data_IF_878877113322
#
_entry.id   IF_878877113322
#
_cell.length_a   1.000
_cell.length_b   1.000
_cell.length_c   1.000
_cell.angle_alpha   90.00
_cell.angle_beta   90.00
_cell.angle_gamma   90.00
#
_symmetry.space_group_name_H-M   'P 1'
#
loop_
_entity.id
_entity.type
_entity.pdbx_description
1 polymer ?
#
# COMPACT_ATOMS: atom_id res chain seq x y z
N UNK A 1 -21.19 -8.85 -8.63
CA UNK A 1 -19.89 -8.45 -8.50
C UNK A 1 -19.05 -9.30 -8.38
N UNK A 2 -17.89 -9.37 -8.22
CA UNK A 2 -16.94 -10.23 -8.36
C UNK A 2 -15.46 -9.48 -6.77
N UNK A 3 -16.44 -9.61 -5.66
CA UNK A 3 -15.50 -9.69 -4.60
C UNK A 3 -13.78 -10.03 -4.82
N UNK A 4 -12.99 -8.84 -5.14
CA UNK A 4 -11.68 -8.89 -5.14
C UNK A 4 -11.30 -9.16 -3.96
N UNK A 5 -10.84 -10.75 -2.76
CA UNK A 5 -10.88 -10.84 -1.77
C UNK A 5 -9.30 -10.87 -1.21
N UNK A 6 -8.23 -10.85 -2.21
CA UNK A 6 -7.06 -10.58 -1.93
C UNK A 6 -6.03 -9.44 -1.94
N UNK A 7 -7.10 -8.12 -1.58
CA UNK A 7 -6.47 -6.87 -1.35
C UNK A 7 -5.84 -6.37 -0.26
N UNK A 8 -4.39 -6.46 -0.04
CA UNK A 8 -3.96 -5.79 1.14
C UNK A 8 -4.09 -3.85 0.35
N UNK A 9 -4.00 -3.04 1.46
CA UNK A 9 -3.59 -1.60 0.99
C UNK A 9 -2.79 -1.01 1.44
N UNK A 10 -2.88 0.20 1.63
CA UNK A 10 -1.69 1.44 2.02
C UNK A 10 -2.36 2.62 2.56
N UNK A 11 -2.11 2.93 3.61
CA UNK A 11 -2.05 4.48 4.11
C UNK A 11 -1.37 5.84 3.63
N UNK A 12 -2.37 6.18 3.37
CA UNK A 12 -1.37 7.81 3.02
C UNK A 12 -1.59 8.97 3.99
N UNK A 13 -0.72 9.46 3.90
CA UNK A 13 -0.70 11.12 5.20
C UNK A 13 0.22 11.81 4.72
N UNK A 14 0.13 13.50 5.25
CA UNK A 14 0.65 14.81 4.45
C UNK A 14 1.66 15.06 5.65
N UNK A 15 2.94 15.22 5.35
CA UNK A 15 3.89 15.87 6.45
C UNK A 15 5.53 15.53 6.19
N UNK A 16 6.10 16.64 6.41
CA UNK A 16 7.90 16.63 5.86
C UNK A 16 8.79 15.73 7.18
N UNK A 17 9.48 14.33 6.27
CA UNK A 17 10.13 13.67 7.22
C UNK A 17 9.62 12.18 7.26
N UNK A 18 10.34 11.57 7.73
CA UNK A 18 9.73 10.17 8.19
C UNK A 18 8.91 10.04 9.04
N UNK A 19 7.68 9.67 9.57
CA UNK A 19 6.64 9.57 9.91
C UNK A 19 6.25 8.13 10.47
N UNK A 20 6.67 7.81 11.91
CA UNK A 20 5.47 6.90 12.36
C UNK A 20 4.95 6.59 13.39
N UNK A 21 4.14 6.12 13.48
CA UNK A 21 2.37 6.37 14.08
C UNK A 21 2.38 5.36 14.89
N UNK A 22 2.51 5.48 16.52
CA UNK A 22 2.11 4.29 17.16
C UNK A 22 0.47 4.11 17.76
N UNK A 23 0.57 2.76 17.04
CA UNK A 23 -0.91 2.33 16.70
C UNK A 23 -1.25 1.55 18.46
N UNK A 24 -0.28 1.04 19.13
CA UNK A 24 0.04 0.38 20.34
C UNK A 24 1.44 0.60 21.04
N UNK A 25 1.45 -0.31 22.22
CA UNK A 25 2.78 -0.35 22.95
C UNK A 25 3.65 -0.81 22.11
N UNK A 26 3.59 -1.43 21.05
CA UNK A 26 4.77 -2.64 20.43
C UNK A 26 4.18 -2.48 18.75
N UNK A 27 3.27 -1.91 18.24
CA UNK A 27 3.03 -1.57 16.96
C UNK A 27 3.02 -0.73 15.95
N UNK A 28 3.88 -0.24 15.10
CA UNK A 28 3.55 1.09 14.57
C UNK A 28 3.55 1.17 13.12
N UNK A 29 3.20 2.04 11.86
CA UNK A 29 2.80 2.24 11.10
C UNK A 29 4.08 3.06 10.37
N UNK A 30 4.90 2.59 9.75
CA UNK A 30 5.62 3.41 9.19
C UNK A 30 5.86 4.28 7.61
N UNK A 31 5.61 4.99 7.78
CA UNK A 31 5.08 5.42 6.51
C UNK A 31 6.86 7.16 5.78
N UNK A 32 6.57 6.64 5.09
CA UNK A 32 7.85 7.85 4.15
C UNK A 32 6.96 8.50 3.09
N UNK A 33 7.18 9.46 3.15
CA UNK A 33 7.76 11.11 2.46
C UNK A 33 7.96 10.93 0.63
N UNK A 34 6.32 10.96 0.13
CA UNK A 34 6.69 11.80 -1.32
C UNK A 34 6.78 12.92 -1.87
N UNK A 35 7.75 13.24 -2.43
CA UNK A 35 8.14 15.02 -2.86
C UNK A 35 6.73 15.27 -4.08
N UNK A 36 5.99 16.24 -4.32
CA UNK A 36 5.55 16.78 -5.26
C UNK A 36 6.24 16.44 -6.84
N UNK A 37 5.88 16.66 -7.64
CA UNK A 37 6.24 15.99 -9.03
C UNK A 37 5.37 15.91 -10.17
N UNK A 38 6.21 15.67 -11.37
CA UNK A 38 5.17 15.13 -12.27
C UNK A 38 6.24 13.51 -13.17
N UNK A 39 5.61 12.67 -13.34
CA UNK A 39 5.70 11.38 -14.04
C UNK A 39 4.60 11.31 -15.27
N UNK A 40 4.65 10.39 -15.90
CA UNK A 40 4.04 9.60 -16.98
C UNK A 40 3.52 8.28 -16.24
N UNK A 41 1.82 7.89 -16.63
CA UNK A 41 1.34 7.40 -15.73
C UNK A 41 0.73 6.67 -16.88
N UNK A 42 0.60 5.49 -16.69
CA UNK A 42 0.18 4.04 -17.42
C UNK A 42 1.47 4.30 -18.47
N UNK A 43 1.02 2.34 -19.29
CA UNK A 43 1.83 1.81 -19.96
C UNK A 43 2.08 2.59 -21.41
N UNK A 44 3.61 2.43 -22.18
CA UNK A 44 3.33 2.29 -23.68
C UNK A 44 2.82 1.07 -23.97
N UNK A 45 2.79 1.78 -25.29
CA UNK A 45 1.78 0.54 -26.22
C UNK A 45 2.65 -0.78 -26.71
N UNK A 46 3.60 -0.60 -26.53
CA UNK A 46 4.74 -1.97 -27.14
C UNK A 46 5.07 -2.80 -25.70
N UNK A 47 4.76 -2.66 -24.25
CA UNK A 47 4.46 -3.28 -23.22
C UNK A 47 3.98 -4.45 -23.41
N UNK A 48 4.25 -5.53 -22.94
CA UNK A 48 3.44 -6.85 -22.96
C UNK A 48 2.34 -7.38 -22.03
N UNK A 49 1.37 -7.44 -21.75
CA UNK A 49 -0.24 -7.67 -21.45
C UNK A 49 -0.52 -6.25 -20.98
N UNK A 50 -0.37 -5.23 -21.29
CA UNK A 50 -1.36 -3.98 -21.19
C UNK A 50 -2.60 -3.75 -21.98
N UNK A 51 -3.12 -3.49 -21.03
CA UNK A 51 -5.00 -3.37 -20.84
C UNK A 51 -5.08 -1.97 -21.86
N UNK A 52 -5.10 -1.97 -23.42
CA UNK A 52 -5.11 -0.76 -24.01
C UNK A 52 -6.03 0.19 -23.75
N UNK A 53 -7.65 -0.41 -22.96
CA UNK A 53 -7.96 0.86 -23.01
C UNK A 53 -8.28 1.27 -21.34
N UNK A 54 -6.98 1.01 -20.68
CA UNK A 54 -7.15 1.83 -19.35
C UNK A 54 -5.62 2.32 -19.47
N UNK A 55 -4.92 2.17 -19.81
CA UNK A 55 -3.38 2.54 -19.34
C UNK A 55 -2.57 3.24 -20.62
N UNK A 56 -3.50 4.41 -21.05
CA UNK A 56 -2.53 5.31 -21.89
C UNK A 56 -2.08 6.05 -20.87
N UNK A 57 -0.50 6.13 -21.78
CA UNK A 57 0.04 7.14 -20.92
C UNK A 57 -0.35 8.51 -21.42
N UNK A 58 -0.03 9.37 -19.95
CA UNK A 58 -0.81 10.84 -20.04
C UNK A 58 0.35 11.42 -18.64
N UNK A 59 0.24 12.47 -18.76
CA UNK A 59 1.32 13.46 -17.96
C UNK A 59 0.39 13.65 -16.35
N UNK A 60 0.87 13.11 -15.58
CA UNK A 60 0.53 13.41 -13.94
C UNK A 60 1.33 14.48 -13.18
N UNK A 61 0.85 15.32 -13.42
CA UNK A 61 1.47 16.77 -11.72
C UNK A 61 0.59 16.30 -10.40
N UNK A 62 1.53 15.58 -9.41
CA UNK A 62 1.33 15.73 -7.85
C UNK A 62 1.86 16.78 -6.88
N UNK A 63 0.64 17.61 -7.37
CA UNK A 63 1.39 19.54 -6.92
C UNK A 63 1.42 19.17 -5.22
N UNK A 64 1.31 18.41 -4.78
CA UNK A 64 1.43 18.15 -3.68
C UNK A 64 2.13 16.89 -2.83
N UNK A 65 3.08 17.02 -1.79
CA UNK A 65 3.49 15.61 -1.57
C UNK A 65 2.85 14.98 -0.30
N UNK A 66 2.95 13.92 -0.03
CA UNK A 66 1.81 12.73 1.03
C UNK A 66 3.26 12.10 1.78
N UNK A 67 2.11 11.32 2.23
CA UNK A 67 2.91 10.31 3.10
C UNK A 67 2.40 8.92 2.60
N UNK A 68 3.05 8.12 2.36
CA UNK A 68 2.41 6.82 2.38
C UNK A 68 3.22 5.52 3.13
N UNK A 69 2.26 4.67 3.31
CA UNK A 69 2.83 3.19 4.27
C UNK A 69 3.80 2.80 3.49
N UNK A 70 5.28 2.57 3.77
CA UNK A 70 6.27 2.01 3.61
C UNK A 70 6.23 0.62 3.11
N UNK A 71 5.18 0.26 3.92
CA UNK A 71 4.75 -1.34 3.71
C UNK A 71 3.10 -1.66 3.51
N UNK A 72 2.63 -2.52 2.72
CA UNK A 72 1.58 -2.80 3.08
C UNK A 72 0.41 -2.82 4.32
N UNK A 73 -0.66 -3.01 5.06
CA UNK A 73 -0.84 -2.61 6.10
C UNK A 73 -0.75 -4.53 6.75
N UNK A 74 -0.04 -5.04 7.55
CA UNK A 74 0.35 -5.87 8.26
C UNK A 74 -1.00 -6.39 9.10
N UNK A 75 -0.93 -7.66 9.49
CA UNK A 75 -1.64 -7.90 10.26
C UNK A 75 -1.90 -7.48 12.13
N UNK A 76 -0.75 -7.30 12.52
CA UNK A 76 -0.48 -6.40 13.70
C UNK A 76 -1.19 -5.30 13.51
N UNK A 77 -0.73 -4.33 12.44
CA UNK A 77 -1.25 -3.38 12.47
C UNK A 77 -2.92 -2.99 12.14
N UNK A 78 -3.38 -3.93 11.46
CA UNK A 78 -4.85 -4.06 11.25
C UNK A 78 -5.81 -4.14 12.62
N UNK A 79 -5.06 -5.89 13.15
CA UNK A 79 -5.49 -6.15 14.07
C UNK A 79 -5.46 -4.58 15.78
N UNK A 80 -4.12 -4.15 15.44
CA UNK A 80 -4.14 -2.62 16.43
C UNK A 80 -5.81 -2.02 16.43
N UNK A 81 -5.93 -1.95 15.16
CA UNK A 81 -6.61 -0.80 14.59
C UNK A 81 -8.15 -1.33 14.97
N UNK A 82 -8.50 -2.73 14.77
CA UNK A 82 -9.70 -2.84 14.50
C UNK A 82 -10.00 -3.48 15.55
N UNK A 83 -9.31 -4.34 16.49
CA UNK A 83 -9.95 -4.75 18.05
C UNK A 83 -11.02 -3.64 18.45
N UNK A 84 -11.66 -4.07 19.07
CA UNK A 84 -13.17 -3.83 19.74
C UNK A 84 -14.21 -3.03 18.70
N UNK A 85 -13.80 -3.64 17.32
CA UNK A 85 -14.94 -2.54 16.45
C UNK A 85 -16.42 -3.04 16.95
N UNK A 86 -17.23 -2.40 16.18
CA UNK A 86 -18.87 -2.55 16.26
C UNK A 86 -19.29 -2.30 15.00
N UNK A 87 -18.47 -2.49 13.91
CA UNK A 87 -19.03 -2.96 12.59
C UNK A 87 -18.95 -4.46 12.34
N UNK A 88 -19.21 -5.32 12.84
CA UNK A 88 -19.36 -6.52 12.74
C UNK A 88 -17.77 -7.58 11.54
N UNK A 89 -17.00 -7.06 11.94
CA UNK A 89 -15.69 -6.57 11.20
C UNK A 89 -14.84 -7.72 11.73
N UNK A 90 -14.65 -9.23 11.45
CA UNK A 90 -13.13 -9.31 12.27
C UNK A 90 -11.59 -8.50 11.96
N UNK A 91 -11.09 -8.76 13.44
CA UNK A 91 -9.94 -7.68 13.25
C UNK A 91 -8.89 -8.55 12.92
N UNK A 92 -8.90 -9.89 12.45
CA UNK A 92 -7.73 -10.96 12.28
C UNK A 92 -8.76 -11.80 10.46
N UNK A 93 -8.89 -10.97 9.79
CA UNK A 93 -9.44 -11.82 8.16
C UNK A 93 -9.13 -12.59 7.47
N UNK A 94 -7.75 -12.48 7.63
CA UNK A 94 -6.84 -12.82 6.90
C UNK A 94 -6.23 -14.80 6.36
N UNK A 95 -6.58 -14.46 5.48
CA UNK A 95 -6.16 -16.80 4.98
C UNK A 95 -5.29 -17.03 5.86
N UNK A 96 -4.59 -16.62 5.63
CA UNK A 96 -2.86 -16.89 6.84
C UNK A 96 -2.60 -16.14 7.96
N UNK A 97 -3.67 -16.42 8.80
CA UNK A 97 -3.37 -16.08 9.98
C UNK A 97 -1.94 -16.54 10.96
N UNK A 98 -2.11 -15.88 12.43
CA UNK A 98 -0.68 -15.76 13.03
C UNK A 98 0.57 -15.42 12.96
N UNK A 99 0.27 -14.60 11.67
CA UNK A 99 2.31 -13.79 11.26
C UNK A 99 1.77 -12.30 11.27
N UNK A 100 1.99 -11.57 12.28
CA UNK A 100 1.71 -10.18 12.53
C UNK A 100 2.68 -9.62 11.60
N UNK A 101 3.65 -9.94 11.06
CA UNK A 101 4.50 -9.09 10.11
C UNK A 101 3.91 -9.60 8.53
N UNK A 102 3.18 -10.20 8.00
CA UNK A 102 2.38 -10.61 6.72
C UNK A 102 1.71 -9.27 6.55
N UNK A 103 0.96 -8.94 5.17
CA UNK A 103 0.70 -8.27 5.30
C UNK A 103 -1.49 -8.53 5.68
N UNK A 104 -2.28 -8.09 6.27
CA UNK A 104 -3.50 -8.37 6.07
C UNK A 104 -4.42 -8.19 4.52
N UNK A 105 -4.88 -9.39 4.36
CA UNK A 105 -5.60 -9.87 3.29
C UNK A 105 -7.00 -10.08 4.06
N UNK A 106 -7.76 -10.66 2.40
CA UNK A 106 -9.30 -10.67 2.60
C UNK A 106 -9.73 -9.32 3.23
N UNK A 107 -9.76 -8.22 2.46
CA UNK A 107 -10.27 -7.09 3.77
C UNK A 107 -10.69 -6.33 2.22
N UNK A 108 -12.13 -5.77 1.98
CA UNK A 108 -12.44 -4.97 1.02
C UNK A 108 -12.19 -3.93 1.30
N UNK A 109 -12.82 -3.09 0.14
CA UNK A 109 -12.56 -1.61 -0.01
C UNK A 109 -13.11 -0.45 1.22
N UNK A 110 -14.64 -1.22 1.36
CA UNK A 110 -15.30 -0.61 2.40
C UNK A 110 -14.60 -1.29 3.98
N UNK A 111 -13.91 -2.52 4.03
CA UNK A 111 -13.31 -2.46 5.13
C UNK A 111 -12.17 -1.96 5.36
N UNK A 112 -11.09 -1.47 4.19
CA UNK A 112 -10.28 -0.48 4.54
C UNK A 112 -10.52 0.89 4.65
N UNK A 113 -11.63 1.23 4.22
CA UNK A 113 -12.37 2.58 4.64
C UNK A 113 -12.70 3.24 6.33
N UNK A 114 -13.66 1.27 6.58
CA UNK A 114 -13.82 1.84 8.24
C UNK A 114 -12.39 1.25 8.89
N UNK A 115 -11.14 0.78 8.73
CA UNK A 115 -10.17 1.00 9.22
C UNK A 115 -9.53 2.60 9.19
N UNK A 116 -9.75 2.96 8.22
CA UNK A 116 -8.88 4.34 7.83
C UNK A 116 -9.75 5.25 8.82
N UNK A 117 -11.11 5.09 9.13
CA UNK A 117 -12.35 5.74 9.72
C UNK A 117 -11.75 5.48 11.62
N UNK A 118 -11.49 4.41 11.89
CA UNK A 118 -10.85 4.43 13.19
C UNK A 118 -9.55 4.57 13.64
N UNK A 119 -8.82 4.50 12.36
CA UNK A 119 -7.54 5.22 12.67
C UNK A 119 -7.57 6.37 13.03
N UNK A 120 -8.15 7.36 12.41
CA UNK A 120 -8.28 8.55 12.20
C UNK A 120 -8.38 8.90 13.87
N UNK A 121 -9.75 8.10 14.12
CA UNK A 121 -10.29 8.39 15.26
C UNK A 121 -9.45 7.91 16.18
N UNK A 122 -8.53 7.41 16.39
CA UNK A 122 -7.07 6.90 17.28
C UNK A 122 -6.52 7.63 17.34
N UNK A 123 -5.83 8.54 16.00
CA UNK A 123 -5.00 9.19 16.23
C UNK A 123 -5.30 10.95 16.24
N UNK A 124 -6.20 11.14 16.48
CA UNK A 124 -6.86 12.26 15.86
C UNK A 124 -5.91 13.55 16.76
N UNK A 125 -5.77 13.46 18.24
CA UNK A 125 -4.75 14.09 18.70
C UNK A 125 -3.21 14.90 18.14
N UNK A 126 -2.79 13.11 17.10
CA UNK A 126 -1.84 13.84 16.78
C UNK A 126 -1.79 13.80 14.80
N UNK A 127 -3.24 14.27 14.84
CA UNK A 127 -3.18 14.72 13.52
C UNK A 127 -3.25 15.89 12.86
N UNK A 128 -2.16 16.75 12.20
CA UNK A 128 -1.99 18.10 12.09
C UNK A 128 -3.28 18.40 11.38
N UNK A 129 -4.29 19.51 11.63
CA UNK A 129 -5.48 20.45 10.85
C UNK A 129 -5.36 20.42 9.45
N UNK A 130 -6.54 20.06 8.91
CA UNK A 130 -6.41 19.62 7.44
C UNK A 130 -6.13 18.13 7.38
N UNK A 131 -5.56 17.49 7.81
CA UNK A 131 -4.73 15.97 7.08
C UNK A 131 -5.93 14.64 7.39
N UNK A 132 -5.47 13.56 7.10
CA UNK A 132 -6.06 12.59 7.13
C UNK A 132 -5.72 11.41 6.76
N UNK A 133 -5.58 10.03 7.37
CA UNK A 133 -5.13 9.08 7.07
C UNK A 133 -6.38 8.63 5.81
N UNK A 134 -6.49 8.36 4.43
CA UNK A 134 -6.90 8.28 3.31
C UNK A 134 -6.42 6.55 2.67
N UNK A 135 -6.61 6.12 1.92
CA UNK A 135 -6.53 5.58 1.25
C UNK A 135 -5.58 6.29 -0.17
N UNK A 136 -4.48 5.88 -1.08
CA UNK A 136 -3.90 6.89 -1.98
C UNK A 136 -4.77 6.98 -3.08
N UNK A 137 -4.85 8.05 -3.71
CA UNK A 137 -5.40 8.17 -5.32
C UNK A 137 -4.76 7.34 -6.33
N UNK A 138 -4.92 6.23 -7.22
CA UNK A 138 -3.67 5.53 -8.35
C UNK A 138 -2.95 6.27 -8.54
N UNK A 139 -2.92 7.51 -8.97
CA UNK A 139 -1.73 8.40 -9.35
C UNK A 139 -0.67 8.59 -8.15
N UNK A 140 -0.89 8.71 -7.07
CA UNK A 140 -0.04 9.03 -6.05
C UNK A 140 0.65 7.38 -5.71
N UNK A 141 -0.40 6.19 -6.24
CA UNK A 141 -0.11 5.23 -5.31
C UNK A 141 1.24 4.15 -6.81
N UNK A 142 1.16 4.80 -7.97
CA UNK A 142 1.82 4.75 -9.09
C UNK A 142 2.71 5.38 -9.36
N UNK A 143 2.88 6.61 -9.26
CA UNK A 143 3.98 7.58 -8.73
C UNK A 143 5.00 7.21 -7.63
N UNK A 144 4.92 6.80 -6.15
CA UNK A 144 5.32 5.95 -5.43
C UNK A 144 5.51 4.49 -5.91
N UNK A 145 5.16 3.60 -6.71
CA UNK A 145 5.38 2.41 -7.11
C UNK A 145 6.83 2.48 -8.24
N UNK A 146 6.35 3.87 -9.25
CA UNK A 146 7.80 3.66 -10.00
C UNK A 146 8.94 4.43 -9.70
N UNK A 147 8.58 5.12 -8.83
CA UNK A 147 9.81 5.39 -7.94
C UNK A 147 10.85 5.91 -8.92
N UNK A 148 10.03 6.97 -9.90
CA UNK A 148 11.07 8.05 -10.84
C UNK A 148 11.43 6.86 -12.19
N UNK A 149 11.14 5.70 -12.05
CA UNK A 149 11.81 4.77 -13.18
C UNK A 149 10.51 4.79 -14.24
N UNK A 150 10.81 4.46 -15.58
CA UNK A 150 9.98 3.98 -16.71
C UNK A 150 9.67 2.82 -17.48
N UNK A 151 10.54 1.78 -16.74
CA UNK A 151 10.00 0.29 -17.10
C UNK A 151 9.20 -0.34 -16.65
N UNK A 152 8.92 -1.17 -16.86
CA UNK A 152 7.77 -1.69 -15.99
C UNK A 152 7.33 -2.65 -14.84
N UNK A 153 8.48 -2.76 -14.18
CA UNK A 153 8.87 -2.61 -12.95
C UNK A 153 9.91 -1.71 -12.46
N UNK A 154 9.78 -1.13 -11.21
CA UNK A 154 10.55 0.04 -10.66
C UNK A 154 12.27 -0.75 -10.28
N UNK A 155 12.28 -1.69 -10.77
CA UNK A 155 14.04 -2.88 -11.19
C UNK A 155 14.03 -2.79 -12.60
N UNK A 156 13.45 -2.67 -13.64
CA UNK A 156 13.41 -2.84 -15.19
C UNK A 156 12.43 -3.68 -15.32
N UNK A 157 12.64 -4.26 -16.41
CA UNK A 157 10.88 -5.34 -17.38
C UNK A 157 11.43 -6.47 -16.84
N UNK A 158 11.81 -7.36 -16.24
CA UNK A 158 11.30 -8.40 -15.72
C UNK A 158 11.06 -8.88 -14.51
N UNK A 159 10.18 -9.50 -13.87
CA UNK A 159 9.80 -9.92 -12.84
C UNK A 159 9.86 -11.69 -12.58
N UNK A 160 10.94 -11.66 -11.30
CA UNK A 160 10.83 -12.95 -10.88
C UNK A 160 10.68 -13.37 -9.55
N UNK A 161 10.72 -14.44 -8.70
CA UNK A 161 10.06 -14.92 -7.53
C UNK A 161 11.70 -14.65 -6.88
N UNK A 162 12.50 -13.68 -7.16
CA UNK A 162 13.55 -13.07 -5.96
C UNK A 162 13.23 -11.55 -5.78
N UNK A 163 12.25 -11.20 -6.52
CA UNK A 163 12.05 -9.67 -6.66
C UNK A 163 10.59 -9.36 -6.08
N UNK A 164 9.56 -10.10 -6.16
CA UNK A 164 8.52 -10.19 -5.94
C UNK A 164 7.24 -11.43 -5.99
N UNK A 165 6.52 -11.49 -4.53
CA UNK A 165 5.69 -12.78 -4.56
C UNK A 165 4.51 -12.21 -5.51
N UNK A 166 4.35 -13.39 -6.59
CA UNK A 166 3.36 -13.10 -7.15
C UNK A 166 3.42 -14.60 -7.74
N UNK A 167 1.91 -14.88 -8.32
CA UNK A 167 1.28 -16.40 -9.25
C UNK A 167 2.39 -17.12 -9.56
N UNK A 168 3.43 -16.98 -10.43
CA UNK A 168 4.16 -17.37 -10.30
C UNK A 168 5.43 -17.73 -9.53
N UNK A 169 5.48 -16.98 -8.43
CA UNK A 169 6.66 -17.34 -7.07
C UNK A 169 6.53 -18.86 -6.41
N UNK A 170 5.45 -20.13 -6.91
CA UNK A 170 5.25 -20.85 -6.16
C UNK A 170 4.72 -20.47 -4.47
N UNK A 171 4.50 -19.76 -3.85
CA UNK A 171 4.28 -19.11 -2.36
C UNK A 171 2.58 -19.96 -2.24
N UNK A 172 2.10 -19.71 -2.91
CA UNK A 172 0.60 -19.59 -2.90
C UNK A 172 -0.18 -19.08 -1.36
N UNK A 173 0.90 -18.25 -0.88
CA UNK A 173 0.51 -17.45 -0.01
C UNK A 173 1.27 -15.60 0.21
N UNK A 174 0.75 -15.22 1.11
CA UNK A 174 1.52 -13.89 1.52
C UNK A 174 3.23 -14.38 1.98
N UNK A 175 3.67 -13.05 2.11
CA UNK A 175 4.96 -13.17 2.90
C UNK A 175 5.05 -12.18 3.92
N UNK A 176 6.05 -12.00 5.66
CA UNK A 176 6.10 -11.20 5.92
C UNK A 176 6.45 -9.70 4.76
N UNK A 177 6.12 -8.53 5.48
CA UNK A 177 6.32 -7.55 3.98
C UNK A 177 8.04 -7.02 4.81
N UNK A 178 8.33 -6.65 3.71
CA UNK A 178 9.77 -5.90 3.58
C UNK A 178 10.52 -7.28 3.42
N UNK A 179 10.43 -8.71 2.64
CA UNK A 179 10.78 -9.32 2.28
C UNK A 179 12.00 -9.29 0.80
N UNK A 180 11.12 -8.39 -0.02
CA UNK A 180 11.87 -8.18 -1.15
C UNK A 180 12.72 -7.09 -1.15
N UNK A 181 13.51 -6.53 -1.79
CA UNK A 181 14.52 -5.09 -1.98
C UNK A 181 13.36 -4.10 -2.24
N UNK A 182 13.53 -2.97 -1.63
CA UNK A 182 12.77 -1.92 -1.45
C UNK A 182 12.99 -1.33 -2.89
N UNK A 183 12.07 -0.81 -3.44
CA UNK A 183 11.72 0.89 -4.59
C UNK A 183 13.20 1.53 -4.33
N UNK A 184 13.44 2.62 -5.02
CA UNK A 184 14.05 3.44 -4.81
C UNK A 184 13.51 4.88 -4.05
N UNK A 185 12.50 5.11 -3.61
CA UNK A 185 11.83 5.43 -2.76
C UNK A 185 11.81 5.21 -1.24
N UNK A 186 12.25 3.59 -1.37
CA UNK A 186 12.05 2.96 -0.15
C UNK A 186 11.03 1.76 0.08
N UNK A 187 10.14 2.40 -0.75
CA UNK A 187 9.05 1.41 -0.64
C UNK A 187 8.80 0.36 -0.90
N UNK A 188 8.64 -1.01 -0.34
CA UNK A 188 8.11 -2.40 -0.62
C UNK A 188 7.23 -3.24 -0.93
N UNK A 189 7.11 -4.53 -1.26
CA UNK A 189 6.16 -4.86 -1.70
C UNK A 189 5.70 -4.29 -2.68
N UNK A 190 5.71 -3.45 -3.80
CA UNK A 190 4.83 -2.26 -4.78
C UNK A 190 4.56 -3.04 -6.21
N UNK A 191 4.93 -4.18 -6.48
CA UNK A 191 4.52 -5.34 -7.48
C UNK A 191 4.11 -6.69 -7.25
N UNK A 192 3.54 -6.51 -5.93
CA UNK A 192 2.97 -7.87 -5.65
C UNK A 192 2.67 -8.53 -3.70
N UNK A 193 2.76 -9.42 -3.23
CA UNK A 193 2.50 -9.98 -2.00
C UNK A 193 1.19 -10.21 -1.56
N UNK A 194 0.12 -9.07 -2.02
CA UNK A 194 -1.57 -8.80 -2.10
C UNK A 194 -1.77 -8.07 -3.19
#
# INVERSE_FOLDING_TARGET
GTRYNDMGFRVGFQFTGEHSVDLNASVQLDMLWVEPGTFTMGSPTTEADRQADREDEHNVTLTKGFYLGKYEVTQAQYEAVMTGNTDSLSATPSEWPNNPNRPVEKVSWVDAQIFLTRLNAQQSANIPAGWAYVLPTESQWEYACRAGTTTMYSWGNDINATRANYNVSGLSQTRDVGYYAANPLGFFDMHGNV
#
